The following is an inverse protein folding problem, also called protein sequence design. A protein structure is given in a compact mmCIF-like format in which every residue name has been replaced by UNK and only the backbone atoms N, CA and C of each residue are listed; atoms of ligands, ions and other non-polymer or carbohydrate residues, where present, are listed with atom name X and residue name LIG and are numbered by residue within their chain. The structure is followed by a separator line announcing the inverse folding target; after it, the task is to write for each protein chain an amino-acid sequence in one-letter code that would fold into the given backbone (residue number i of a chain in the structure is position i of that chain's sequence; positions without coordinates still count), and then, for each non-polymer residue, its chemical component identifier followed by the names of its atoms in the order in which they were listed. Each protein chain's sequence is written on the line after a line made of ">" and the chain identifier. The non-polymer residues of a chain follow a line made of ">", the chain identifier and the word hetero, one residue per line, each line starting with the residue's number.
data_IF_301707409870
#
_entry.id   IF_301707409870
#
_cell.length_a   1.000
_cell.length_b   1.000
_cell.length_c   1.000
_cell.angle_alpha   90.00
_cell.angle_beta   90.00
_cell.angle_gamma   90.00
#
_symmetry.space_group_name_H-M   'P 1'
#
loop_
_entity.id
_entity.type
_entity.pdbx_description
1 polymer ?
#
# COMPACT_ATOMS: atom_id res chain seq x y z
N UNK A 1 1.81 -31.78 1.26
CA UNK A 1 3.04 -31.23 1.24
C UNK A 1 3.63 -29.85 0.70
N UNK A 2 4.43 -29.63 1.85
CA UNK A 2 4.44 -28.55 1.97
C UNK A 2 5.66 -27.84 1.37
N UNK A 3 5.78 -27.48 0.01
CA UNK A 3 6.91 -26.63 -0.76
C UNK A 3 6.81 -25.46 0.18
N UNK A 4 8.02 -25.22 0.87
CA UNK A 4 8.60 -24.20 1.17
C UNK A 4 8.76 -23.09 0.32
N UNK A 5 7.34 -22.71 -0.23
CA UNK A 5 7.73 -21.57 -1.50
C UNK A 5 8.95 -20.35 -1.12
N UNK A 6 9.97 -20.28 -0.81
CA UNK A 6 10.66 -19.58 -1.25
C UNK A 6 10.70 -18.57 -2.09
N UNK A 7 11.00 -17.30 -1.81
CA UNK A 7 11.12 -16.26 -2.77
C UNK A 7 10.49 -17.03 -4.27
N UNK A 8 9.63 -16.94 -5.34
CA UNK A 8 9.96 -17.19 -6.32
C UNK A 8 10.29 -15.90 -6.79
N UNK A 9 11.31 -16.34 -7.57
CA UNK A 9 12.65 -15.10 -8.27
C UNK A 9 11.15 -14.45 -9.39
N UNK A 10 10.12 -15.00 -9.85
CA UNK A 10 9.25 -13.98 -10.54
C UNK A 10 8.26 -12.66 -9.68
N UNK A 11 8.43 -13.28 -8.39
CA UNK A 11 7.74 -12.05 -7.62
C UNK A 11 9.07 -11.16 -7.11
N UNK A 12 9.93 -11.39 -7.02
CA UNK A 12 11.24 -10.82 -6.60
C UNK A 12 11.24 -9.56 -8.12
N UNK A 13 11.66 -10.43 -9.18
CA UNK A 13 11.56 -9.21 -10.44
C UNK A 13 10.47 -8.38 -10.69
N UNK A 14 8.97 -8.80 -10.41
CA UNK A 14 7.72 -8.19 -10.35
C UNK A 14 8.07 -6.75 -8.80
N UNK A 15 8.71 -6.79 -8.00
CA UNK A 15 8.51 -5.90 -7.44
C UNK A 15 9.80 -4.63 -7.77
N UNK A 16 10.86 -5.36 -7.91
CA UNK A 16 12.06 -4.74 -8.84
C UNK A 16 11.56 -4.03 -10.43
N UNK A 17 10.93 -4.21 -10.89
CA UNK A 17 10.44 -4.08 -12.04
C UNK A 17 9.65 -2.61 -11.91
N UNK A 18 8.61 -3.43 -11.15
CA UNK A 18 7.45 -1.70 -10.75
C UNK A 18 8.19 -0.71 -10.03
N UNK A 19 9.27 -1.19 -8.99
CA UNK A 19 9.66 -0.02 -8.25
C UNK A 19 11.18 0.65 -9.16
N UNK A 20 11.63 -0.14 -10.11
CA UNK A 20 12.90 0.75 -11.30
C UNK A 20 12.32 1.42 -12.11
N UNK A 21 11.10 1.20 -12.64
CA UNK A 21 10.12 1.35 -13.75
C UNK A 21 9.60 3.14 -13.54
N UNK A 22 9.84 3.58 -12.34
CA UNK A 22 9.57 4.92 -11.85
C UNK A 22 11.25 5.84 -12.18
N UNK A 23 12.27 5.02 -12.52
CA UNK A 23 13.31 6.30 -12.79
C UNK A 23 13.12 6.17 -14.04
N UNK A 24 12.83 5.56 -15.23
CA UNK A 24 12.53 5.79 -16.50
C UNK A 24 11.41 6.97 -16.37
N UNK A 25 10.46 6.97 -15.86
CA UNK A 25 9.10 8.01 -15.88
C UNK A 25 9.51 8.81 -15.29
N UNK A 26 10.28 8.93 -14.38
CA UNK A 26 10.90 10.24 -13.82
C UNK A 26 11.83 10.66 -14.92
N UNK A 27 12.52 10.03 -16.03
CA UNK A 27 13.22 10.78 -16.72
C UNK A 27 12.49 11.23 -17.83
N UNK A 28 11.49 10.23 -18.37
CA UNK A 28 10.78 10.49 -19.76
C UNK A 28 9.53 12.00 -19.24
N UNK A 29 8.98 12.21 -18.27
CA UNK A 29 8.19 12.92 -17.99
C UNK A 29 8.81 14.04 -17.09
N UNK A 30 10.09 14.07 -16.86
CA UNK A 30 10.35 15.47 -15.80
C UNK A 30 9.72 15.53 -14.94
N UNK A 31 9.44 14.07 -13.90
CA UNK A 31 8.81 14.48 -12.92
C UNK A 31 9.95 14.83 -11.80
N UNK A 32 9.47 15.75 -10.89
CA UNK A 32 9.97 16.34 -9.79
C UNK A 32 9.46 15.71 -8.05
N UNK A 33 10.12 16.06 -7.75
CA UNK A 33 9.95 15.40 -5.79
C UNK A 33 8.61 15.51 -5.81
N UNK A 34 7.56 16.38 -6.16
CA UNK A 34 5.80 16.08 -6.03
C UNK A 34 5.38 15.35 -6.83
N UNK A 35 5.81 15.05 -7.32
CA UNK A 35 5.34 13.39 -8.18
C UNK A 35 5.99 12.50 -7.85
N UNK A 36 7.21 12.00 -7.35
CA UNK A 36 7.54 11.20 -6.31
C UNK A 36 6.75 10.85 -5.28
N UNK A 37 6.49 11.77 -4.30
CA UNK A 37 5.78 11.72 -3.31
C UNK A 37 4.44 11.05 -3.48
N UNK A 38 3.73 12.05 -4.01
CA UNK A 38 2.18 11.91 -5.01
C UNK A 38 1.92 10.52 -5.22
N UNK A 39 3.40 9.77 -5.88
CA UNK A 39 2.97 8.70 -6.41
C UNK A 39 3.22 7.68 -5.44
N UNK A 40 3.86 7.57 -4.54
CA UNK A 40 4.05 6.65 -3.02
C UNK A 40 2.93 6.90 -2.37
N UNK A 41 2.48 8.29 -2.24
CA UNK A 41 0.99 8.55 -1.14
C UNK A 41 -0.06 7.98 -1.47
N UNK A 42 -0.06 7.99 -3.21
CA UNK A 42 -1.07 6.91 -4.47
C UNK A 42 -0.66 5.48 -3.84
N UNK A 43 0.36 4.53 -3.88
CA UNK A 43 0.29 3.17 -3.45
C UNK A 43 -0.07 3.51 -2.48
N UNK A 44 -0.15 3.91 -1.22
CA UNK A 44 -0.55 3.76 0.08
C UNK A 44 -2.31 3.87 0.12
N UNK A 45 -3.04 4.96 -0.69
CA UNK A 45 -4.09 4.68 -1.11
C UNK A 45 -4.31 2.97 -2.16
N UNK A 46 -3.74 3.14 -2.86
CA UNK A 46 -3.79 1.27 -3.35
C UNK A 46 -4.28 0.63 -3.04
N UNK A 47 -2.98 0.32 -1.66
CA UNK A 47 -2.75 -0.89 -0.39
C UNK A 47 -4.38 -0.85 0.58
N UNK A 48 -4.25 0.84 0.98
CA UNK A 48 -5.91 0.59 1.28
C UNK A 48 -6.96 0.43 1.20
N UNK A 49 -7.25 0.67 -0.51
CA UNK A 49 -8.24 0.35 -1.12
C UNK A 49 -8.11 -1.67 -1.17
N UNK A 50 -6.94 -1.97 -1.56
CA UNK A 50 -7.32 -3.48 -1.50
C UNK A 50 -7.81 -4.40 -0.20
N UNK A 51 -6.66 -3.87 0.65
CA UNK A 51 -6.70 -4.56 2.60
C UNK A 51 -8.72 -3.94 2.34
N UNK A 52 -9.46 -3.24 2.23
CA UNK A 52 -11.12 -2.79 2.49
C UNK A 52 -11.65 -4.04 1.41
N UNK A 53 -11.32 -4.47 0.19
CA UNK A 53 -11.60 -5.33 -0.77
C UNK A 53 -11.50 -6.96 0.03
N UNK A 54 -10.54 -7.21 0.99
CA UNK A 54 -9.65 -8.36 1.67
C UNK A 54 -10.87 -8.62 2.27
N UNK A 55 -11.34 -7.46 2.85
CA UNK A 55 -12.33 -7.47 4.33
C UNK A 55 -13.35 -8.09 4.08
N UNK A 56 -13.92 -7.33 2.35
CA UNK A 56 -15.24 -7.61 1.92
C UNK A 56 -14.70 -9.44 1.37
N UNK A 57 -13.96 -9.69 0.98
CA UNK A 57 -13.55 -11.45 -0.05
C UNK A 57 -13.47 -12.48 1.91
N UNK A 58 -13.39 -11.42 2.73
CA UNK A 58 -12.89 -12.88 3.91
C UNK A 58 -14.13 -13.47 4.21
N UNK A 59 -13.87 -14.82 4.35
CA UNK A 59 -14.73 -15.81 4.58
C UNK A 59 -14.61 -16.51 5.82
N UNK A 60 -13.91 -15.94 7.25
CA UNK A 60 -13.43 -16.42 8.15
C UNK A 60 -14.65 -17.32 8.67
N UNK A 61 -14.21 -19.02 8.45
CA UNK A 61 -15.25 -19.82 8.66
C UNK A 61 -14.95 -20.04 10.53
N UNK A 62 -14.50 -19.54 10.85
CA UNK A 62 -14.40 -19.72 12.44
C UNK A 62 -15.77 -18.62 13.69
N UNK A 63 -16.52 -18.28 12.72
CA UNK A 63 -17.97 -17.56 13.39
C UNK A 63 -18.39 -19.11 13.37
N UNK A 64 -19.00 -19.79 14.11
CA UNK A 64 -19.59 -20.69 14.44
C UNK A 64 -21.17 -20.16 14.38
N UNK A 65 -21.99 -19.87 12.76
CA UNK A 65 -23.02 -19.33 12.75
C UNK A 65 -24.20 -20.38 12.99
N UNK A 66 -23.79 -21.29 14.12
CA UNK A 66 -24.91 -22.18 14.86
C UNK A 66 -25.26 -21.89 16.00
N UNK A 67 -23.98 -20.99 17.02
CA UNK A 67 -24.32 -19.71 17.93
C UNK A 67 -25.34 -18.52 17.56
N UNK A 68 -25.61 -18.12 16.08
CA UNK A 68 -26.10 -16.99 16.18
C UNK A 68 -27.57 -17.49 15.38
N UNK A 69 -27.70 -18.80 15.08
CA UNK A 69 -29.08 -19.44 14.54
C UNK A 69 -29.78 -19.59 15.47
N UNK A 70 -29.60 -19.68 16.88
CA UNK A 70 -30.77 -19.50 17.74
C UNK A 70 -32.15 -18.40 18.09
N UNK A 71 -31.26 -16.99 17.35
CA UNK A 71 -31.92 -16.02 17.29
C UNK A 71 -32.23 -16.33 15.72
N UNK A 72 -33.36 -16.16 15.17
CA UNK A 72 -34.22 -15.93 13.85
C UNK A 72 -33.69 -14.91 12.69
N UNK A 73 -32.69 -14.16 13.16
CA UNK A 73 -31.66 -13.34 11.80
C UNK A 73 -31.22 -14.04 11.22
N UNK A 74 -31.15 -14.03 9.64
CA UNK A 74 -30.19 -14.45 8.66
C UNK A 74 -28.85 -14.03 9.08
N UNK A 75 -28.14 -15.04 10.05
CA UNK A 75 -26.53 -14.73 10.26
C UNK A 75 -25.77 -14.28 9.29
N UNK A 76 -25.63 -14.91 8.74
CA UNK A 76 -25.15 -14.80 7.20
C UNK A 76 -25.34 -13.02 6.46
N UNK A 77 -26.19 -12.59 6.76
CA UNK A 77 -26.45 -10.91 6.13
C UNK A 77 -25.78 -9.94 6.84
N UNK A 78 -26.37 -10.28 8.70
CA UNK A 78 -25.55 -9.56 9.78
C UNK A 78 -24.00 -9.78 9.57
N UNK A 79 -23.52 -10.64 9.11
CA UNK A 79 -21.92 -10.67 9.27
C UNK A 79 -21.29 -10.85 8.02
N UNK A 80 -22.35 -10.05 6.68
CA UNK A 80 -21.75 -9.73 5.46
C UNK A 80 -21.54 -8.39 5.76
N UNK A 81 -23.02 -7.37 6.22
CA UNK A 81 -22.80 -6.21 6.51
C UNK A 81 -22.09 -6.21 7.17
N UNK A 82 -21.54 -6.50 8.37
CA UNK A 82 -20.62 -6.15 9.50
C UNK A 82 -18.76 -6.13 8.61
N UNK A 83 -18.95 -6.94 7.52
CA UNK A 83 -17.51 -7.27 6.92
C UNK A 83 -17.90 -5.72 6.04
N UNK A 84 -18.34 -5.01 5.37
CA UNK A 84 -19.22 -4.30 4.70
C UNK A 84 -18.37 -2.88 5.55
N UNK A 85 -18.94 -3.14 6.45
CA UNK A 85 -19.29 -1.57 7.81
C UNK A 85 -17.98 -1.59 8.38
N UNK A 86 -16.97 -2.55 8.42
CA UNK A 86 -15.43 -2.72 8.66
C UNK A 86 -14.58 -2.35 7.50
N UNK A 87 -15.19 -2.50 6.83
CA UNK A 87 -14.16 -2.26 5.58
C UNK A 87 -14.17 -0.49 4.95
N UNK A 88 -15.48 -0.50 4.81
CA UNK A 88 -15.50 0.70 4.95
C UNK A 88 -14.78 2.09 6.13
N UNK A 89 -15.08 1.33 7.32
CA UNK A 89 -14.34 2.17 8.30
C UNK A 89 -12.71 2.27 8.22
N UNK A 90 -12.60 0.76 7.42
CA UNK A 90 -10.98 1.08 7.58
C UNK A 90 -10.33 2.32 6.45
N UNK A 91 -11.43 1.94 5.01
CA UNK A 91 -10.85 3.15 4.25
C UNK A 91 -10.82 4.46 4.64
N UNK A 92 -11.67 4.73 5.73
CA UNK A 92 -11.99 6.21 6.26
C UNK A 92 -10.72 6.53 7.45
N UNK A 93 -10.11 5.34 8.14
CA UNK A 93 -9.58 5.54 9.46
C UNK A 93 -7.83 5.85 8.49
N UNK A 94 -7.35 4.78 7.67
CA UNK A 94 -6.04 5.26 6.92
C UNK A 94 -6.42 6.11 5.80
N UNK A 95 -7.71 6.41 5.49
CA UNK A 95 -7.60 7.84 3.94
C UNK A 95 -7.68 8.70 4.96
N UNK A 96 -8.03 8.74 6.29
CA UNK A 96 -7.33 10.07 7.52
C UNK A 96 -6.23 10.70 7.45
N UNK A 97 -5.42 9.17 7.66
CA UNK A 97 -3.96 9.45 7.94
C UNK A 97 -2.94 9.68 6.84
N UNK A 98 -3.98 9.29 5.62
CA UNK A 98 -3.11 9.81 4.21
C UNK A 98 -3.51 11.35 3.89
N UNK A 99 -5.02 11.69 4.31
CA UNK A 99 -5.05 13.30 4.35
C UNK A 99 -3.89 14.34 5.46
N UNK A 100 -4.15 13.35 6.42
CA UNK A 100 -2.62 13.97 7.09
C UNK A 100 -1.66 14.35 7.19
N UNK A 101 -1.08 13.21 6.35
CA UNK A 101 0.50 13.07 5.55
C UNK A 101 0.48 13.88 4.17
N UNK A 102 -0.99 14.02 3.66
CA UNK A 102 -0.95 15.06 2.46
C UNK A 102 -0.31 16.53 3.35
N UNK A 103 -0.98 16.68 4.22
CA UNK A 103 -1.08 18.54 4.58
C UNK A 103 0.07 18.55 5.43
N UNK A 104 0.66 17.69 6.07
CA UNK A 104 2.35 17.82 6.26
C UNK A 104 3.61 17.67 5.53
N UNK A 105 3.37 17.02 3.85
CA UNK A 105 4.04 17.11 2.84
C UNK A 105 3.56 18.45 2.48
N UNK A 106 2.54 19.41 2.06
CA UNK A 106 2.19 20.37 1.91
C UNK A 106 2.78 21.23 1.96
N UNK A 107 2.80 21.08 3.56
CA UNK A 107 3.55 22.06 4.46
C UNK A 107 5.30 22.24 4.51
N UNK A 108 5.41 20.99 4.37
CA UNK A 108 6.66 20.36 4.13
C UNK A 108 7.98 21.30 2.73
N UNK A 109 6.53 20.69 1.86
CA UNK A 109 7.44 21.04 0.49
C UNK A 109 6.96 22.32 -0.18
N UNK A 110 5.85 22.65 0.29
CA UNK A 110 5.33 24.35 -0.57
C UNK A 110 4.85 25.27 0.53
N UNK A 111 6.17 25.81 1.35
CA UNK A 111 6.17 26.65 2.78
C UNK A 111 5.54 27.69 2.72
N UNK A 112 6.10 28.35 1.31
CA UNK A 112 5.61 29.86 0.65
C UNK A 112 4.40 29.83 0.40
N UNK A 113 3.63 30.73 0.03
CA UNK A 113 2.03 30.97 -0.44
C UNK A 113 2.28 30.88 -2.16
N UNK A 114 3.37 30.24 -2.54
CA UNK A 114 3.27 29.50 -4.08
C UNK A 114 2.29 28.77 -4.21
N UNK A 115 1.24 29.38 -4.96
CA UNK A 115 0.30 28.38 -5.76
C UNK A 115 0.93 27.10 -5.66
N UNK A 116 0.16 26.08 -4.74
CA UNK A 116 0.07 24.59 -4.82
C UNK A 116 -0.18 24.18 -6.69
N UNK A 117 0.63 23.41 -6.20
CA UNK A 117 0.61 22.71 -7.66
C UNK A 117 -0.73 21.82 -8.03
N UNK A 118 -1.70 21.88 -8.78
CA UNK A 118 -3.26 21.81 -8.71
C UNK A 118 -2.97 20.37 -8.86
N UNK A 119 -3.18 19.49 -7.78
CA UNK A 119 -3.42 18.17 -7.47
C UNK A 119 -3.60 17.47 -8.68
N UNK A 120 -4.80 17.70 -8.99
CA UNK A 120 -5.18 17.13 -9.95
C UNK A 120 -4.09 16.66 -11.74
N UNK A 121 -3.13 17.77 -11.61
CA UNK A 121 -2.25 17.92 -12.54
C UNK A 121 -1.18 16.74 -12.07
N UNK A 122 -0.77 16.99 -10.81
CA UNK A 122 0.30 16.22 -10.24
C UNK A 122 -0.11 14.66 -10.49
N UNK A 123 -1.86 14.18 -10.08
CA UNK A 123 -2.31 12.97 -10.56
C UNK A 123 -2.45 12.21 -12.18
N UNK A 124 -2.76 13.60 -12.52
CA UNK A 124 -2.69 13.21 -14.20
C UNK A 124 -0.70 12.72 -14.62
N UNK A 125 -0.10 13.72 -14.21
CA UNK A 125 1.28 13.63 -14.64
C UNK A 125 1.74 12.02 -13.48
N UNK A 126 1.64 11.55 -12.96
CA UNK A 126 2.07 10.32 -12.18
C UNK A 126 0.80 8.90 -13.11
N UNK A 127 -0.19 9.35 -13.38
CA UNK A 127 -1.05 8.13 -13.82
C UNK A 127 -0.34 6.50 -14.18
N UNK A 128 0.52 6.95 -15.32
CA UNK A 128 1.04 5.47 -15.97
C UNK A 128 1.98 5.09 -14.39
N UNK A 129 2.71 5.65 -13.28
CA UNK A 129 2.93 5.13 -12.47
C UNK A 129 2.04 4.51 -11.45
N UNK A 130 1.18 5.46 -11.31
CA UNK A 130 -0.28 5.24 -9.99
C UNK A 130 -0.54 3.29 -10.86
N UNK A 131 -1.05 3.55 -11.96
CA UNK A 131 -1.48 2.60 -13.03
C UNK A 131 -0.55 1.35 -13.02
N UNK A 132 0.96 1.48 -12.89
CA UNK A 132 1.62 0.17 -12.75
C UNK A 132 1.92 -0.51 -11.32
N UNK A 133 1.62 0.41 -9.90
CA UNK A 133 1.43 -0.08 -8.69
C UNK A 133 0.44 -0.58 -8.62
N UNK A 134 -1.09 -0.14 -9.35
CA UNK A 134 -2.13 -0.66 -8.77
C UNK A 134 -2.37 -2.35 -9.60
N UNK A 135 -1.77 -2.50 -10.86
CA UNK A 135 -1.68 -3.28 -11.52
C UNK A 135 -0.57 -4.54 -10.19
N UNK A 136 0.34 -3.78 -10.10
CA UNK A 136 1.08 -5.01 -9.16
C UNK A 136 0.67 -5.44 -8.04
N UNK A 137 -0.15 -4.16 -7.31
CA UNK A 137 -1.34 -4.93 -6.25
C UNK A 137 -2.19 -5.63 -6.30
N UNK A 138 -2.93 -5.40 -7.84
CA UNK A 138 -4.10 -6.26 -8.04
C UNK A 138 -3.36 -7.92 -8.05
N UNK A 139 -2.38 -7.66 -8.48
CA UNK A 139 -1.86 -9.11 -9.57
C UNK A 139 -1.70 -9.86 -8.00
N UNK A 140 -1.18 -9.33 -7.09
CA UNK A 140 -0.84 -9.77 -6.08
C UNK A 140 -2.08 -10.31 -5.16
N UNK A 141 -3.16 -9.23 -5.01
CA UNK A 141 -5.01 -9.93 -4.64
C UNK A 141 -5.08 -11.12 -5.48
N UNK A 142 -5.49 -10.93 -6.64
CA UNK A 142 -5.80 -12.17 -7.38
C UNK A 142 -5.15 -13.34 -7.30
N UNK A 143 -3.76 -13.53 -7.03
CA UNK A 143 -3.03 -14.35 -7.88
C UNK A 143 -2.67 -15.15 -6.11
N UNK A 144 -2.29 -14.38 -5.27
CA UNK A 144 -2.05 -15.12 -3.99
C UNK A 144 -3.70 -15.03 -3.24
N UNK A 145 -4.07 -13.89 -3.00
CA UNK A 145 -5.31 -13.42 -1.84
C UNK A 145 -6.64 -14.49 -2.42
N UNK A 146 -6.92 -13.87 -3.99
CA UNK A 146 -8.03 -14.91 -4.22
C UNK A 146 -8.24 -15.99 -4.72
N UNK A 147 -7.24 -16.38 -5.49
CA UNK A 147 -6.56 -18.13 -6.02
C UNK A 147 -6.08 -18.82 -5.27
N UNK A 148 -5.47 -18.20 -4.36
CA UNK A 148 -4.33 -19.10 -3.48
C UNK A 148 -5.18 -19.22 -2.16
N UNK A 149 -6.54 -19.05 -2.41
CA UNK A 149 -7.58 -19.06 -1.08
C UNK A 149 -7.35 -18.99 0.55
N UNK A 150 -6.46 -17.53 0.41
CA UNK A 150 -6.19 -16.94 1.68
C UNK A 150 -7.26 -16.37 2.52
N UNK A 151 -8.27 -15.89 1.58
CA UNK A 151 -9.31 -15.25 1.85
C UNK A 151 -10.03 -16.22 2.75
N UNK A 152 -9.88 -17.96 2.67
CA UNK A 152 -10.79 -18.92 3.75
C UNK A 152 -10.09 -18.68 5.29
N UNK A 153 -8.84 -18.21 5.06
CA UNK A 153 -7.91 -18.39 6.82
C UNK A 153 -7.80 -17.37 7.56
N UNK A 154 -8.21 -16.07 6.71
CA UNK A 154 -8.20 -14.78 7.20
C UNK A 154 -8.62 -14.67 8.30
N UNK A 155 -8.44 -13.52 9.15
CA UNK A 155 -8.69 -12.91 10.56
C UNK A 155 -9.21 -11.59 10.12
N UNK A 156 -10.28 -11.11 10.14
CA UNK A 156 -10.97 -9.65 10.34
C UNK A 156 -10.02 -8.71 10.78
N UNK A 157 -10.00 -8.99 12.20
CA UNK A 157 -9.33 -8.13 12.96
C UNK A 157 -7.69 -8.29 12.72
N UNK A 158 -7.40 -8.65 12.11
CA UNK A 158 -5.80 -8.85 11.64
C UNK A 158 -5.64 -7.97 10.36
N UNK A 159 -6.90 -7.76 9.97
CA UNK A 159 -6.75 -7.28 8.25
C UNK A 159 -6.58 -5.69 8.78
N UNK A 160 -7.31 -5.42 9.73
CA UNK A 160 -7.60 -3.92 9.99
C UNK A 160 -6.00 -2.93 10.47
N UNK A 161 -5.15 -3.77 10.84
CA UNK A 161 -3.67 -3.31 11.36
C UNK A 161 -2.81 -3.49 9.95
N UNK A 162 -3.13 -4.66 9.22
CA UNK A 162 -2.28 -4.93 8.37
C UNK A 162 -2.03 -3.48 7.05
N UNK A 163 -2.61 -2.78 6.64
CA UNK A 163 -1.86 -1.81 6.01
C UNK A 163 -0.99 -1.02 6.57
N UNK A 164 -1.15 -0.21 8.05
CA UNK A 164 -0.14 0.20 8.74
C UNK A 164 1.26 -0.69 8.53
N UNK A 165 2.02 -1.95 8.73
CA UNK A 165 3.13 -2.61 8.06
C UNK A 165 3.73 -2.22 7.47
N UNK A 166 2.92 -1.65 6.24
CA UNK A 166 3.56 -1.33 4.86
C UNK A 166 3.49 -0.21 4.78
N UNK A 167 2.78 1.03 5.17
CA UNK A 167 2.32 2.51 4.90
C UNK A 167 3.34 2.81 5.94
N UNK A 168 3.63 2.88 7.22
CA UNK A 168 3.92 3.09 8.18
C UNK A 168 5.76 3.70 7.76
N UNK A 169 5.93 2.87 6.82
CA UNK A 169 7.65 2.87 6.52
C UNK A 169 7.43 3.80 5.87
N UNK A 170 6.87 3.87 4.67
CA UNK A 170 6.73 4.71 3.34
C UNK A 170 6.42 6.37 3.90
N UNK A 171 5.33 6.52 4.95
CA UNK A 171 5.76 7.63 5.42
C UNK A 171 6.85 8.09 6.41
N UNK A 172 7.58 7.11 6.52
CA UNK A 172 8.88 8.03 7.30
C UNK A 172 9.74 8.11 6.00
N UNK A 173 10.09 7.46 5.25
CA UNK A 173 10.32 7.66 4.25
C UNK A 173 9.95 9.15 3.63
N UNK A 174 8.77 9.23 2.92
CA UNK A 174 8.22 10.25 2.73
C UNK A 174 8.51 11.87 3.57
N UNK A 175 8.47 11.60 5.15
CA UNK A 175 9.22 12.52 5.14
C UNK A 175 10.71 13.21 5.54
N UNK A 176 11.07 12.34 5.84
CA UNK A 176 13.07 12.15 5.94
C UNK A 176 13.14 13.07 4.07
N UNK A 177 12.28 12.37 3.64
CA UNK A 177 12.67 13.10 1.76
C UNK A 177 12.32 14.48 1.79
N UNK A 178 11.58 14.58 2.65
CA UNK A 178 10.98 16.46 2.42
C UNK A 178 11.72 16.80 3.15
N UNK A 179 11.85 16.52 4.16
CA UNK A 179 13.03 17.47 4.70
C UNK A 179 14.40 17.66 4.75
N UNK A 180 15.01 16.57 3.47
CA UNK A 180 16.39 16.58 2.67
C UNK A 180 16.15 17.42 1.69
N UNK A 181 15.02 17.54 0.83
CA UNK A 181 14.87 18.47 -0.41
C UNK A 181 14.67 19.69 0.24
N UNK A 182 13.63 20.11 1.33
CA UNK A 182 13.63 21.30 2.23
C UNK A 182 14.78 21.96 2.42
N UNK A 183 16.24 21.14 2.47
CA UNK A 183 17.39 21.23 3.38
C UNK A 183 18.54 21.89 2.15
N UNK A 184 18.17 21.50 0.95
CA UNK A 184 19.07 21.39 -0.15
C UNK A 184 18.59 22.09 -1.47
N UNK A 185 17.47 22.55 -1.59
CA UNK A 185 16.69 23.59 -2.18
C UNK A 185 17.55 24.79 -3.34
N UNK A 186 18.59 25.10 -2.65
CA UNK A 186 19.52 25.94 -3.63
C UNK A 186 20.99 25.42 -4.06
N UNK A 187 21.17 24.05 -3.80
CA UNK A 187 22.61 23.90 -4.57
C UNK A 187 22.85 22.13 -4.53
N UNK A 188 22.06 21.44 -4.82
CA UNK A 188 21.83 20.02 -5.37
C UNK A 188 20.98 19.00 -5.97
N UNK A 189 22.38 18.75 -7.09
CA UNK A 189 21.40 18.28 -8.37
C UNK A 189 20.08 17.17 -7.74
N UNK A 190 18.79 17.42 -7.76
CA UNK A 190 17.50 17.08 -7.53
C UNK A 190 17.61 15.63 -7.82
N UNK A 191 18.04 15.32 -9.10
CA UNK A 191 18.15 13.88 -9.71
C UNK A 191 18.85 12.57 -9.12
N UNK A 192 19.59 13.44 -7.97
CA UNK A 192 20.44 12.20 -7.37
C UNK A 192 19.64 11.69 -5.62
N UNK A 193 18.68 13.11 -4.97
CA UNK A 193 18.07 12.99 -4.39
C UNK A 193 16.83 11.72 -4.88
N UNK A 194 16.19 12.06 -6.14
CA UNK A 194 15.00 11.36 -6.61
C UNK A 194 15.35 10.03 -6.83
N UNK A 195 16.70 9.59 -6.93
CA UNK A 195 17.42 8.25 -7.19
C UNK A 195 17.28 7.67 -5.92
N UNK A 196 17.93 8.10 -4.49
CA UNK A 196 18.16 7.96 -3.20
C UNK A 196 16.64 7.34 -2.74
N UNK A 197 15.61 8.18 -3.22
CA UNK A 197 14.91 7.95 -2.79
C UNK A 197 13.60 6.69 -3.18
N UNK A 198 14.09 6.72 -4.60
CA UNK A 198 12.90 5.26 -5.29
C UNK A 198 14.13 4.32 -4.95
N UNK A 199 15.59 4.45 -4.47
CA UNK A 199 16.19 3.23 -3.82
C UNK A 199 15.52 2.61 -2.62
N UNK A 200 16.00 3.64 -1.51
CA UNK A 200 15.12 3.44 -0.38
C UNK A 200 13.57 2.72 -0.41
N UNK A 201 12.50 3.55 -0.98
CA UNK A 201 11.50 2.75 -1.40
C UNK A 201 11.62 1.02 -2.16
N UNK A 202 12.63 1.19 -3.12
CA UNK A 202 13.07 -0.41 -3.26
C UNK A 202 13.30 -1.10 -2.06
N UNK A 203 14.87 -0.81 -1.44
CA UNK A 203 14.76 -1.39 0.08
C UNK A 203 14.08 -2.00 1.10
N UNK A 204 12.92 -0.67 1.14
CA UNK A 204 11.67 -1.08 2.20
C UNK A 204 10.46 -1.99 1.49
N UNK A 205 10.88 -2.03 0.04
CA UNK A 205 9.54 -3.24 -0.33
C UNK A 205 10.55 -4.46 -0.40
N UNK A 206 11.49 -4.62 -0.38
CA UNK A 206 12.25 -6.11 -0.91
C UNK A 206 12.28 -6.62 0.66
N UNK A 207 12.49 -5.60 1.67
CA UNK A 207 12.67 -6.04 2.97
C UNK A 207 11.43 -6.95 3.47
N UNK A 208 10.41 -5.45 3.35
CA UNK A 208 8.87 -6.12 3.30
C UNK A 208 8.41 -7.22 2.78
N UNK A 209 8.61 -7.64 1.51
CA UNK A 209 8.63 -8.99 0.93
C UNK A 209 9.55 -9.77 1.67
N UNK A 210 10.66 -10.11 2.10
CA UNK A 210 11.05 -10.60 2.57
C UNK A 210 11.03 -10.85 4.03
N UNK A 211 10.54 -9.76 4.58
CA UNK A 211 10.43 -10.36 5.94
C UNK A 211 8.53 -10.51 6.00
N UNK A 212 7.64 -10.83 5.11
CA UNK A 212 6.36 -11.29 4.66
C UNK A 212 5.66 -10.16 4.96
N UNK A 213 5.84 -9.02 5.43
CA UNK A 213 4.65 -8.08 5.51
C UNK A 213 4.16 -7.81 4.44
N UNK A 214 4.45 -7.73 3.07
CA UNK A 214 3.53 -7.80 2.17
C UNK A 214 3.24 -9.11 1.86
N UNK A 215 1.92 -9.68 1.31
CA UNK A 215 1.37 -11.20 1.15
C UNK A 215 2.23 -11.92 0.58
N UNK A 216 3.45 -12.23 1.07
CA UNK A 216 3.53 -14.01 1.52
C UNK A 216 2.83 -14.16 2.27
N UNK A 217 1.70 -14.43 2.05
CA UNK A 217 1.22 -15.80 3.20
C UNK A 217 1.95 -16.88 3.80
N UNK A 218 3.14 -16.65 4.48
CA UNK A 218 3.60 -18.00 5.07
C UNK A 218 3.57 -17.60 6.42
N UNK A 219 3.55 -17.34 7.38
CA UNK A 219 3.36 -17.53 8.88
C UNK A 219 2.54 -17.84 9.95
N UNK A 220 1.31 -18.95 9.13
CA UNK A 220 0.58 -19.78 9.76
C UNK A 220 0.92 -21.38 10.01
N UNK A 221 2.03 -21.98 9.32
CA UNK A 221 2.62 -23.09 8.95
C UNK A 221 3.70 -23.20 9.67
N UNK A 222 4.20 -22.14 9.96
CA UNK A 222 5.72 -22.64 10.96
C UNK A 222 5.70 -22.50 12.25
N UNK A 223 4.76 -23.61 13.03
CA UNK A 223 5.13 -23.77 14.59
C UNK A 223 5.21 -23.13 15.64
N UNK A 224 4.25 -22.97 16.74
CA UNK A 224 4.54 -22.46 17.29
C UNK A 224 3.68 -21.55 18.34
#
# INVERSE_FOLDING_TARGET
>A
MNDDKNASSSDIYRILGVNLLVLPMVWLFNWDISEILILYLGESGIIIFLNSLKILFANSENYDLNQFSRNHYPAVFLFSMLKFLISVVSVFMYGAALWIMWLILSMLIFPDNKAEPEMTAILYSVRFGLLAFFLNHCYSFIMFYLRGDDYKNVKIETMLAEPAKGIVGMYFALIIGGIVVYSFTESVNLWGILIVLVLVKLLIDLRNYVKGVWPRIYNSILGG
#
